data_IF_335728486594
#
_entry.id   IF_335728486594
#
_cell.length_a   1.000
_cell.length_b   1.000
_cell.length_c   1.000
_cell.angle_alpha   90.00
_cell.angle_beta   90.00
_cell.angle_gamma   90.00
#
_symmetry.space_group_name_H-M   'P 1'
#
loop_
_entity.id
_entity.type
_entity.pdbx_description
1 polymer ?
#
# COMPACT_ATOMS: atom_id res chain seq x y z
N UNK A 1 15.80 -13.85 5.98
CA UNK A 1 15.75 -12.61 6.32
C UNK A 1 17.59 -12.29 6.49
N UNK A 2 17.83 -11.49 6.34
CA UNK A 2 19.16 -10.59 6.58
C UNK A 2 18.43 -9.36 6.76
N UNK A 3 19.10 -8.97 8.34
CA UNK A 3 18.74 -7.46 8.79
C UNK A 3 19.87 -6.34 7.87
N UNK A 4 19.14 -5.59 7.24
CA UNK A 4 19.55 -4.21 6.49
C UNK A 4 19.11 -3.31 7.06
N UNK A 5 20.21 -2.29 7.41
CA UNK A 5 19.24 -0.89 7.37
C UNK A 5 19.70 0.02 6.78
N UNK A 6 18.98 1.22 6.27
CA UNK A 6 18.88 1.92 5.21
C UNK A 6 18.84 3.10 5.76
N UNK A 7 19.46 4.44 5.15
CA UNK A 7 19.98 5.62 5.87
C UNK A 7 18.31 6.31 6.28
N UNK A 8 18.47 7.27 7.44
CA UNK A 8 17.00 8.01 8.08
C UNK A 8 16.89 8.84 7.21
N UNK A 9 18.08 9.63 6.56
CA UNK A 9 17.04 10.60 5.12
C UNK A 9 18.18 9.75 4.34
N UNK A 10 17.66 11.03 3.03
CA UNK A 10 17.91 10.39 1.06
C UNK A 10 17.84 12.01 1.05
N UNK A 11 18.62 12.07 -0.53
CA UNK A 11 18.22 13.25 -1.27
C UNK A 11 16.42 13.16 -1.90
N UNK A 12 15.85 13.91 -1.32
CA UNK A 12 14.57 14.01 -2.03
C UNK A 12 14.67 13.09 -3.57
N UNK A 13 15.59 13.67 -4.64
CA UNK A 13 15.42 13.31 -5.49
C UNK A 13 15.64 11.77 -6.00
N UNK A 14 16.57 11.27 -5.07
CA UNK A 14 16.29 9.73 -5.01
C UNK A 14 15.44 8.68 -4.94
N UNK A 15 14.68 9.18 -3.90
CA UNK A 15 13.25 8.80 -3.30
C UNK A 15 11.98 8.98 -4.03
N UNK A 16 11.98 10.33 -4.51
CA UNK A 16 10.91 11.27 -5.04
C UNK A 16 9.61 10.59 -5.90
N UNK A 17 9.74 9.45 -6.47
CA UNK A 17 9.07 8.30 -7.81
C UNK A 17 8.37 7.74 -6.39
N UNK A 18 8.67 7.66 -4.89
CA UNK A 18 7.46 7.04 -4.02
C UNK A 18 7.36 7.75 -2.98
N UNK A 19 7.31 9.47 -3.56
CA UNK A 19 6.47 10.34 -2.68
C UNK A 19 4.92 10.07 -3.67
N UNK A 20 4.25 10.88 -2.74
CA UNK A 20 2.88 10.99 -3.28
C UNK A 20 2.43 11.94 -3.83
N UNK A 21 3.50 13.29 -4.13
CA UNK A 21 3.70 14.47 -4.56
C UNK A 21 4.64 14.99 -5.37
N UNK A 22 5.35 14.69 -6.54
CA UNK A 22 6.93 15.27 -6.70
C UNK A 22 6.76 16.45 -6.84
N UNK A 23 5.78 17.31 -6.92
CA UNK A 23 6.20 18.55 -7.24
C UNK A 23 6.36 19.30 -5.78
N UNK A 24 5.80 18.56 -4.67
CA UNK A 24 5.63 19.31 -3.44
C UNK A 24 6.10 18.45 -2.27
N UNK A 25 7.16 18.27 -2.55
CA UNK A 25 8.53 17.57 -1.24
C UNK A 25 7.83 17.85 0.22
N UNK A 26 7.02 18.89 1.09
CA UNK A 26 6.62 19.28 1.67
C UNK A 26 5.47 18.45 2.41
N UNK A 27 4.60 18.24 0.95
CA UNK A 27 3.11 17.38 1.41
C UNK A 27 3.81 15.67 2.00
N UNK A 28 3.27 15.28 3.08
CA UNK A 28 3.66 13.94 3.47
C UNK A 28 4.85 13.49 3.66
N UNK A 29 5.94 14.39 3.84
CA UNK A 29 7.15 13.62 3.94
C UNK A 29 8.13 15.91 4.65
N UNK A 30 8.68 15.14 5.45
CA UNK A 30 9.76 15.87 6.15
C UNK A 30 11.16 16.05 5.26
N UNK A 31 11.05 17.37 4.51
CA UNK A 31 12.66 17.61 3.94
C UNK A 31 13.10 19.21 4.28
N UNK A 32 14.32 19.19 4.23
CA UNK A 32 14.93 20.03 4.59
C UNK A 32 16.30 20.62 3.51
N UNK A 33 17.04 21.55 3.63
CA UNK A 33 17.40 21.65 2.17
C UNK A 33 18.97 22.07 3.13
N UNK A 34 19.92 20.98 2.37
CA UNK A 34 21.31 21.41 2.62
C UNK A 34 22.27 21.86 1.55
N UNK A 35 22.65 23.37 1.72
CA UNK A 35 23.35 23.58 0.52
C UNK A 35 22.29 24.02 -0.01
N UNK A 36 22.58 23.48 -1.32
CA UNK A 36 21.62 23.72 -2.80
C UNK A 36 21.06 22.47 -2.88
N UNK A 37 20.94 20.90 -2.19
CA UNK A 37 20.00 19.89 -2.46
C UNK A 37 18.96 19.93 -1.27
N UNK A 38 18.18 18.76 -1.50
CA UNK A 38 16.91 18.44 -0.71
C UNK A 38 16.76 17.15 -0.22
N UNK A 39 16.98 16.85 1.04
CA UNK A 39 16.95 16.21 1.59
C UNK A 39 15.65 15.60 2.37
N UNK A 40 15.37 14.32 1.88
CA UNK A 40 14.21 13.94 2.79
C UNK A 40 14.43 12.70 4.26
N UNK A 41 13.21 13.01 4.88
CA UNK A 41 13.49 11.84 6.14
C UNK A 41 12.69 11.13 5.69
N UNK A 42 12.78 9.56 5.55
CA UNK A 42 12.16 8.18 5.07
C UNK A 42 11.17 8.51 5.73
N UNK A 43 10.20 8.06 4.61
CA UNK A 43 8.77 7.83 4.96
C UNK A 43 8.03 6.39 5.46
N UNK A 44 8.61 5.42 4.57
CA UNK A 44 8.90 4.19 4.97
C UNK A 44 10.00 3.91 4.85
N UNK A 45 10.18 2.11 4.97
CA UNK A 45 11.44 1.75 4.66
C UNK A 45 11.78 0.89 3.13
N UNK A 46 11.10 1.09 2.35
CA UNK A 46 10.72 0.43 1.45
C UNK A 46 11.43 1.36 0.24
N UNK A 47 11.13 2.15 0.22
CA UNK A 47 12.14 3.97 -0.65
C UNK A 47 13.01 3.84 -0.40
N UNK A 48 13.96 3.70 0.67
CA UNK A 48 15.36 3.38 0.52
C UNK A 48 15.66 2.07 0.42
N UNK A 49 15.02 0.91 0.24
CA UNK A 49 15.34 -0.23 0.00
C UNK A 49 15.27 -0.39 -1.26
N UNK A 50 14.78 -0.19 -2.38
CA UNK A 50 14.60 0.06 -3.42
C UNK A 50 15.54 0.69 -4.57
N UNK A 51 15.91 1.55 -3.61
CA UNK A 51 17.71 2.66 -3.27
C UNK A 51 18.55 2.04 -3.69
N UNK A 52 18.77 1.51 -2.59
CA UNK A 52 19.91 0.13 -2.20
C UNK A 52 20.25 -0.57 -2.80
N UNK A 53 18.79 -1.86 -3.59
CA UNK A 53 18.57 -2.50 -4.50
C UNK A 53 19.16 -1.98 -5.63
N UNK A 54 18.80 -0.70 -6.24
CA UNK A 54 18.70 -0.69 -7.42
C UNK A 54 20.51 -0.58 -7.78
N UNK A 55 21.04 0.17 -6.55
CA UNK A 55 22.67 0.54 -6.55
C UNK A 55 23.36 -1.04 -6.56
N UNK A 56 23.11 -1.50 -5.77
CA UNK A 56 23.64 -3.15 -5.45
C UNK A 56 22.98 -4.41 -6.54
N UNK A 57 22.35 -4.16 -7.41
CA UNK A 57 21.69 -5.25 -8.24
C UNK A 57 22.36 -6.61 -8.34
N UNK A 58 23.37 -6.30 -9.08
CA UNK A 58 24.32 -6.96 -9.52
C UNK A 58 24.97 -8.04 -8.22
N UNK A 59 24.84 -7.63 -7.30
CA UNK A 59 25.88 -8.17 -6.22
C UNK A 59 24.83 -8.41 -5.13
N UNK A 60 23.70 -8.54 -5.00
CA UNK A 60 22.77 -9.18 -3.83
C UNK A 60 22.06 -10.24 -4.13
N UNK A 61 21.96 -11.34 -3.68
CA UNK A 61 21.14 -13.05 -3.57
C UNK A 61 20.46 -12.69 -4.62
N UNK A 62 20.02 -13.19 -5.08
CA UNK A 62 18.22 -13.41 -5.60
C UNK A 62 17.52 -14.85 -5.44
N UNK A 63 16.22 -15.11 -4.97
CA UNK A 63 15.60 -13.73 -3.95
C UNK A 63 16.51 -13.27 -2.94
N UNK A 64 16.35 -12.11 -2.51
CA UNK A 64 16.63 -11.25 -1.42
C UNK A 64 15.62 -11.05 -0.74
N UNK A 65 16.24 -11.29 0.65
CA UNK A 65 14.84 -11.43 2.18
C UNK A 65 16.13 -10.72 2.87
N UNK A 66 15.13 -9.47 3.00
CA UNK A 66 15.45 -8.40 4.21
C UNK A 66 15.26 -8.55 5.16
N UNK A 67 15.39 -8.14 6.42
CA UNK A 67 14.25 -6.85 7.33
C UNK A 67 14.55 -6.03 7.96
N UNK A 68 14.31 -4.90 8.31
CA UNK A 68 14.42 -3.36 8.71
C UNK A 68 13.19 -3.39 10.10
N UNK A 69 13.76 -3.24 11.37
CA UNK A 69 13.00 -2.15 11.89
C UNK A 69 13.92 -0.62 12.25
N UNK A 70 12.72 0.19 12.11
CA UNK A 70 13.22 1.43 12.02
C UNK A 70 12.63 2.90 12.05
N UNK A 71 12.80 3.40 12.74
CA UNK A 71 11.67 4.86 12.33
C UNK A 71 11.80 5.52 11.61
N UNK A 72 10.25 5.89 11.01
CA UNK A 72 9.65 6.64 9.85
C UNK A 72 9.09 7.88 10.16
N UNK A 73 9.23 8.90 9.05
CA UNK A 73 8.40 10.10 9.60
C UNK A 73 7.25 10.20 8.35
N UNK A 74 5.93 10.84 8.82
CA UNK A 74 5.27 11.37 7.55
C UNK A 74 4.67 13.00 8.49
N UNK A 75 4.40 13.50 7.37
CA UNK A 75 4.64 14.84 7.84
C UNK A 75 2.23 14.67 6.92
N UNK A 76 2.06 14.06 7.91
CA UNK A 76 0.70 13.78 7.92
C UNK A 76 -0.11 14.51 8.92
N UNK A 77 -1.07 15.33 8.97
CA UNK A 77 -2.21 15.59 10.24
C UNK A 77 -2.44 14.59 11.29
N UNK A 78 -2.06 14.81 12.47
CA UNK A 78 -1.75 13.58 13.21
C UNK A 78 -3.06 13.08 13.82
N UNK A 79 -3.53 12.14 14.53
CA UNK A 79 -5.16 11.54 15.00
C UNK A 79 -4.49 10.35 16.18
N UNK A 80 -5.67 10.16 16.97
CA UNK A 80 -5.86 8.51 17.06
C UNK A 80 -5.20 7.38 16.50
N UNK A 81 -3.60 6.91 17.12
CA UNK A 81 -3.09 5.87 16.49
C UNK A 81 -2.78 6.63 15.06
N UNK A 82 -2.65 7.54 15.26
CA UNK A 82 -1.40 8.49 13.64
C UNK A 82 -0.65 9.04 14.39
N UNK A 83 0.41 9.08 14.07
CA UNK A 83 2.04 9.31 14.85
C UNK A 83 2.75 9.68 13.39
N UNK A 84 3.06 11.12 13.69
CA UNK A 84 4.58 11.79 12.87
C UNK A 84 5.53 10.61 12.90
N UNK A 85 5.55 10.24 13.84
CA UNK A 85 7.16 9.66 13.96
C UNK A 85 6.53 7.99 14.49
N UNK A 86 7.00 7.19 13.92
CA UNK A 86 6.97 5.78 14.94
C UNK A 86 7.86 4.95 14.76
N UNK A 87 7.86 3.88 14.88
CA UNK A 87 8.64 2.67 14.69
C UNK A 87 7.95 1.66 13.66
N UNK A 88 8.70 1.38 12.34
CA UNK A 88 8.23 0.52 11.31
C UNK A 88 8.90 -0.53 10.99
N UNK A 89 8.50 -1.74 11.47
CA UNK A 89 8.92 -3.39 10.76
C UNK A 89 8.47 -3.82 9.39
N UNK A 90 9.53 -3.91 8.82
CA UNK A 90 9.32 -4.20 7.47
C UNK A 90 10.04 -5.23 7.30
N UNK A 91 9.59 -6.28 6.34
CA UNK A 91 10.04 -7.70 5.92
C UNK A 91 9.71 -7.42 4.43
N UNK A 92 11.17 -7.64 3.47
CA UNK A 92 10.62 -7.88 2.27
C UNK A 92 11.49 -8.59 0.81
N UNK A 93 10.81 -9.57 0.26
CA UNK A 93 11.64 -10.18 -0.85
C UNK A 93 11.74 -9.36 -2.10
N UNK A 94 12.90 -9.66 -2.55
CA UNK A 94 13.54 -8.72 -3.55
C UNK A 94 14.00 -9.34 -4.79
N UNK A 95 13.61 -9.79 -5.95
CA UNK A 95 14.18 -10.31 -7.60
C UNK A 95 13.65 -11.84 -7.30
N UNK A 96 12.23 -12.51 -7.08
CA UNK A 96 11.56 -13.38 -7.01
C UNK A 96 9.80 -13.17 -7.75
N UNK A 97 9.45 -13.94 -8.33
CA UNK A 97 7.85 -13.50 -8.72
C UNK A 97 6.94 -15.03 -8.48
N UNK A 98 7.78 -15.52 -7.31
CA UNK A 98 6.83 -16.99 -6.74
C UNK A 98 6.11 -16.68 -5.62
N UNK A 99 4.99 -17.23 -6.12
CA UNK A 99 3.68 -17.14 -4.50
C UNK A 99 4.25 -17.49 -3.43
N UNK A 100 5.48 -18.52 -3.55
CA UNK A 100 5.72 -18.98 -2.17
C UNK A 100 6.27 -17.81 -1.57
N UNK A 101 6.50 -16.94 -1.80
CA UNK A 101 7.32 -15.74 -1.08
C UNK A 101 6.42 -14.79 -0.67
N UNK A 102 4.85 -14.57 -1.14
CA UNK A 102 3.80 -14.09 -0.30
C UNK A 102 3.03 -14.53 0.53
N UNK A 103 3.51 -16.61 0.39
CA UNK A 103 3.08 -17.30 1.28
C UNK A 103 4.23 -17.22 2.81
N UNK A 104 5.17 -17.01 2.38
CA UNK A 104 5.97 -17.10 3.42
C UNK A 104 5.78 -15.24 3.94
N UNK A 105 5.83 -14.79 3.51
CA UNK A 105 5.05 -13.43 4.36
C UNK A 105 4.04 -13.66 5.23
N UNK A 106 2.89 -14.24 4.82
CA UNK A 106 1.95 -14.64 5.64
C UNK A 106 2.40 -15.22 6.83
N UNK A 107 2.98 -16.04 6.33
CA UNK A 107 3.08 -16.67 8.01
C UNK A 107 3.82 -15.88 8.43
N UNK A 108 4.92 -15.56 8.86
CA UNK A 108 5.75 -14.32 9.19
C UNK A 108 5.37 -13.33 9.85
N UNK A 109 4.08 -13.09 9.42
CA UNK A 109 3.10 -11.74 9.77
C UNK A 109 2.54 -12.64 10.74
N UNK A 110 1.85 -13.84 11.32
CA UNK A 110 1.38 -14.89 11.68
C UNK A 110 1.98 -15.06 12.96
N UNK A 111 3.13 -15.40 12.68
CA UNK A 111 4.13 -15.60 13.70
C UNK A 111 4.79 -14.78 14.71
N UNK A 112 4.82 -13.95 13.90
CA UNK A 112 5.61 -12.30 14.57
C UNK A 112 4.19 -11.74 15.59
N UNK A 113 2.69 -11.58 15.43
CA UNK A 113 1.24 -11.38 15.68
C UNK A 113 0.94 -12.13 16.96
N UNK A 114 1.81 -13.65 16.93
CA UNK A 114 1.63 -14.87 18.03
C UNK A 114 2.48 -14.67 19.03
N UNK A 115 3.51 -14.10 18.43
CA UNK A 115 4.88 -13.68 19.07
C UNK A 115 4.74 -12.43 20.07
N UNK A 116 3.97 -11.56 19.53
CA UNK A 116 3.37 -10.24 20.38
C UNK A 116 2.27 -10.38 21.50
N UNK A 117 1.95 -11.76 21.47
CA UNK A 117 0.48 -12.11 22.83
C UNK A 117 -0.62 -12.14 22.25
N UNK A 118 -0.82 -11.74 20.87
CA UNK A 118 -2.23 -12.75 20.27
C UNK A 118 -2.36 -13.57 19.92
N UNK A 119 -3.83 -14.26 20.21
CA UNK A 119 -4.09 -15.21 19.81
C UNK A 119 -4.51 -15.60 18.15
N UNK A 120 -4.56 -16.82 17.35
CA UNK A 120 -5.18 -16.76 16.17
C UNK A 120 -6.07 -15.90 15.79
N UNK A 121 -7.36 -16.11 17.09
CA UNK A 121 -8.78 -15.54 16.72
C UNK A 121 -9.05 -13.81 17.12
N UNK A 122 -7.74 -13.67 17.27
CA UNK A 122 -7.48 -12.36 17.68
C UNK A 122 -7.43 -11.27 16.12
N UNK A 123 -6.94 -12.00 15.23
CA UNK A 123 -6.28 -11.63 13.92
C UNK A 123 -6.61 -11.81 12.91
N UNK A 124 -6.91 -11.28 11.55
CA UNK A 124 -7.08 -12.04 10.34
C UNK A 124 -6.11 -11.41 9.42
N UNK A 125 -5.39 -12.07 8.32
CA UNK A 125 -4.72 -11.73 7.86
C UNK A 125 -5.31 -11.61 6.25
N UNK A 126 -5.51 -10.46 5.60
CA UNK A 126 -6.56 -10.92 4.31
C UNK A 126 -5.53 -10.22 3.06
N UNK A 127 -5.23 -10.68 2.23
CA UNK A 127 -4.48 -10.65 1.15
C UNK A 127 -5.59 -10.61 -0.13
N UNK A 128 -4.68 -9.54 -1.12
CA UNK A 128 -5.79 -9.37 -2.20
C UNK A 128 -4.89 -9.62 -3.43
N UNK A 129 -5.02 -9.79 -4.87
CA UNK A 129 -4.69 -9.89 -5.65
C UNK A 129 -5.17 -8.33 -6.65
N UNK A 130 -3.87 -7.93 -7.60
CA UNK A 130 -4.49 -6.69 -8.26
C UNK A 130 -4.96 -7.57 -9.69
N UNK A 131 -5.27 -8.51 -10.02
CA UNK A 131 -5.94 -9.01 -11.12
C UNK A 131 -7.11 -9.53 -11.07
N UNK A 132 -7.87 -9.56 -9.84
CA UNK A 132 -8.70 -9.32 -9.10
C UNK A 132 -10.18 -8.17 -9.70
N UNK A 133 -8.90 -7.14 -9.29
CA UNK A 133 -9.21 -5.87 -9.67
C UNK A 133 -9.26 -5.32 -11.12
N UNK A 134 -8.30 -5.89 -11.57
CA UNK A 134 -8.13 -5.58 -13.43
C UNK A 134 -9.64 -6.12 -14.41
N UNK A 135 -9.53 -7.24 -13.56
CA UNK A 135 -10.61 -8.41 -14.41
C UNK A 135 -12.16 -7.29 -14.20
N UNK A 136 -12.00 -7.19 -13.10
CA UNK A 136 -13.54 -6.20 -12.09
C UNK A 136 -13.24 -4.67 -13.31
N UNK A 137 -12.42 -4.21 -13.62
CA UNK A 137 -12.43 -3.14 -13.95
C UNK A 137 -12.38 -3.77 -15.37
N UNK A 138 -12.00 -4.02 -16.21
CA UNK A 138 -12.71 -4.77 -17.40
C UNK A 138 -14.09 -5.00 -17.77
N UNK A 139 -14.40 -6.01 -16.78
CA UNK A 139 -15.95 -6.90 -16.94
C UNK A 139 -16.79 -5.15 -16.37
N UNK A 140 -16.10 -4.15 -16.01
CA UNK A 140 -17.22 -2.71 -16.12
C UNK A 140 -16.58 -1.88 -17.54
N UNK A 141 -15.84 -1.92 -18.34
CA UNK A 141 -15.11 -1.26 -19.39
C UNK A 141 -14.35 -0.18 -18.98
N UNK A 142 -14.15 0.07 -17.66
CA UNK A 142 -12.55 1.14 -17.59
C UNK A 142 -11.78 1.23 -17.96
N UNK A 143 -11.45 2.06 -19.19
CA UNK A 143 -9.88 1.82 -19.74
C UNK A 143 -9.02 2.85 -19.31
N UNK A 144 -9.64 4.11 -18.39
CA UNK A 144 -8.94 5.43 -18.07
C UNK A 144 -8.00 4.88 -16.80
N UNK A 145 -6.58 5.32 -16.75
CA UNK A 145 -5.91 5.07 -15.69
C UNK A 145 -6.18 6.21 -14.26
N UNK A 146 -6.56 7.13 -14.42
CA UNK A 146 -7.17 7.60 -13.80
C UNK A 146 -8.08 7.36 -12.82
N UNK A 147 -9.34 7.18 -13.72
CA UNK A 147 -10.75 6.85 -13.23
C UNK A 147 -10.54 5.19 -12.28
N UNK A 148 -9.46 4.47 -12.88
CA UNK A 148 -9.10 3.20 -12.10
C UNK A 148 -9.00 3.14 -11.28
N UNK A 149 -7.31 4.33 -10.75
CA UNK A 149 -6.85 4.64 -9.24
C UNK A 149 -7.97 5.33 -8.93
N UNK A 150 -8.38 6.26 -9.12
CA UNK A 150 -9.57 6.32 -8.13
C UNK A 150 -11.07 5.32 -7.93
N UNK A 151 -11.18 4.78 -8.28
CA UNK A 151 -11.58 3.99 -7.83
C UNK A 151 -11.39 2.29 -7.13
N UNK A 152 -9.96 2.60 -7.58
CA UNK A 152 -9.33 1.62 -6.28
C UNK A 152 -9.15 1.90 -4.93
N UNK A 153 -8.80 3.27 -5.08
CA UNK A 153 -8.78 4.54 -3.95
C UNK A 153 -10.49 4.35 -2.86
N UNK A 154 -11.13 4.17 -3.76
CA UNK A 154 -12.89 4.23 -3.16
C UNK A 154 -13.13 2.71 -2.18
N UNK A 155 -12.81 2.02 -3.34
CA UNK A 155 -12.60 0.29 -2.57
C UNK A 155 -11.79 0.38 -1.26
N UNK A 156 -10.36 0.76 -1.30
CA UNK A 156 -9.51 0.71 0.09
C UNK A 156 -10.37 1.69 1.31
N UNK A 157 -11.68 2.46 0.80
CA UNK A 157 -11.90 2.76 2.23
C UNK A 157 -13.07 1.99 2.38
N UNK A 158 -13.45 1.18 2.02
CA UNK A 158 -14.39 -0.15 2.47
C UNK A 158 -14.86 -0.04 4.00
N UNK A 159 -13.73 -0.61 4.17
CA UNK A 159 -13.81 -1.02 5.94
C UNK A 159 -13.50 0.16 6.97
N UNK A 160 -13.64 1.71 6.44
CA UNK A 160 -13.95 2.95 7.13
C UNK A 160 -15.16 3.42 6.62
N UNK A 161 -15.29 3.29 5.39
CA UNK A 161 -16.78 4.08 4.86
C UNK A 161 -18.06 3.33 4.72
N UNK A 162 -17.57 1.46 4.99
CA UNK A 162 -18.83 1.40 4.29
C UNK A 162 -19.17 1.23 3.24
N UNK A 163 -19.79 0.00 2.84
CA UNK A 163 -20.25 -0.34 1.17
C UNK A 163 -21.15 1.44 0.86
N UNK A 164 -21.64 2.10 1.78
CA UNK A 164 -22.70 3.65 1.24
C UNK A 164 -21.58 4.52 0.77
N UNK A 165 -20.63 4.70 1.71
CA UNK A 165 -19.48 6.11 1.10
C UNK A 165 -18.80 5.19 0.04
N UNK A 166 -18.38 3.87 -0.03
CA UNK A 166 -17.80 3.72 -1.56
C UNK A 166 -18.15 3.95 -2.70
N UNK A 167 -19.99 3.57 -2.26
CA UNK A 167 -20.81 3.82 -3.69
C UNK A 167 -21.40 4.98 -4.14
N UNK A 168 -20.56 6.14 -3.47
CA UNK A 168 -20.49 7.68 -3.62
C UNK A 168 -19.24 7.70 -4.40
N UNK A 169 -18.05 7.53 -3.88
CA UNK A 169 -16.92 7.30 -4.29
C UNK A 169 -16.52 7.04 -5.44
N UNK A 170 -17.20 5.68 -5.79
CA UNK A 170 -17.46 5.14 -7.05
C UNK A 170 -17.65 5.97 -8.27
N UNK A 171 -19.22 6.44 -7.67
CA UNK A 171 -20.23 7.54 -8.98
C UNK A 171 -19.42 9.05 -8.68
N UNK A 172 -20.28 9.96 -8.27
CA UNK A 172 -20.35 11.66 -8.31
C UNK A 172 -18.70 12.10 -7.88
N UNK A 173 -19.32 11.09 -6.13
CA UNK A 173 -18.01 11.80 -5.31
C UNK A 173 -18.65 11.89 -3.78
N UNK A 174 -18.49 12.49 -2.73
CA UNK A 174 -18.93 12.30 -1.46
C UNK A 174 -18.74 13.90 -0.80
N UNK A 175 -19.39 13.96 0.11
CA UNK A 175 -19.00 15.28 0.89
C UNK A 175 -18.46 14.21 2.33
N UNK A 176 -17.71 14.81 3.09
CA UNK A 176 -17.17 14.56 4.56
C UNK A 176 -18.07 15.04 5.01
N UNK A 177 -18.28 14.97 6.64
CA UNK A 177 -18.48 15.63 8.15
C UNK A 177 -17.63 17.02 8.19
N UNK A 178 -16.77 17.43 7.47
CA UNK A 178 -16.55 19.06 7.70
C UNK A 178 -17.13 19.42 6.56
N UNK A 179 -17.96 18.85 5.57
CA UNK A 179 -17.73 19.64 4.35
C UNK A 179 -17.36 19.46 3.21
N UNK A 180 -15.78 18.92 3.13
CA UNK A 180 -15.27 18.23 2.00
C UNK A 180 -15.23 17.77 0.83
N UNK A 181 -15.68 18.11 -0.10
CA UNK A 181 -16.11 17.52 -1.38
C UNK A 181 -14.84 16.49 -1.72
N UNK A 182 -14.53 15.31 -1.96
CA UNK A 182 -14.21 14.35 -2.39
C UNK A 182 -14.70 13.70 -3.74
N UNK A 183 -13.91 14.47 -5.04
CA UNK A 183 -14.71 13.62 -6.54
C UNK A 183 -14.02 12.24 -6.31
N UNK A 184 -15.61 11.40 -7.15
CA UNK A 184 -15.57 10.43 -7.26
C UNK A 184 -15.34 10.15 -8.78
N UNK A 185 -15.31 8.48 -8.82
CA UNK A 185 -14.66 7.64 -10.67
C UNK A 185 -15.28 7.81 -11.17
N UNK A 186 -16.77 8.48 -10.64
CA UNK A 186 -17.73 8.60 -11.78
C UNK A 186 -18.41 7.23 -12.67
N UNK A 187 -18.09 6.77 -12.04
CA UNK A 187 -18.69 5.03 -12.52
C UNK A 187 -20.59 5.14 -12.13
N UNK A 188 -21.09 4.31 -13.68
CA UNK A 188 -22.08 4.42 -13.84
C UNK A 188 -22.94 3.64 -12.91
N UNK A 189 -24.13 3.30 -12.50
CA UNK A 189 -25.27 2.27 -11.72
C UNK A 189 -24.96 1.38 -11.78
N UNK A 190 -25.26 1.12 -12.81
CA UNK A 190 -24.68 -0.18 -13.88
C UNK A 190 -23.39 -1.23 -13.22
N UNK A 191 -22.10 0.07 -13.25
CA UNK A 191 -21.15 -0.91 -13.06
C UNK A 191 -20.43 -0.69 -11.39
N UNK A 192 -21.33 -0.05 -11.06
CA UNK A 192 -21.23 -0.04 -9.32
C UNK A 192 -21.54 -1.18 -8.85
N UNK A 193 -23.20 -1.08 -9.37
CA UNK A 193 -23.52 -2.54 -8.97
C UNK A 193 -22.78 -3.84 -9.43
N UNK A 194 -22.38 -3.66 -10.21
CA UNK A 194 -21.13 -4.74 -10.48
C UNK A 194 -19.97 -5.03 -9.59
N UNK A 195 -19.44 -3.98 -9.34
CA UNK A 195 -18.65 -3.82 -8.28
C UNK A 195 -18.85 -4.21 -6.88
N UNK A 196 -20.25 -4.22 -6.84
CA UNK A 196 -20.80 -4.78 -5.76
C UNK A 196 -21.19 -6.74 -5.69
N UNK A 197 -21.73 -6.94 -6.74
CA UNK A 197 -22.15 -7.99 -7.04
C UNK A 197 -20.71 -8.93 -7.33
N UNK A 198 -19.66 -8.26 -7.33
CA UNK A 198 -17.99 -8.89 -7.15
C UNK A 198 -17.78 -9.25 -5.98
N UNK A 199 -17.77 -8.00 -5.07
CA UNK A 199 -17.48 -8.09 -3.78
C UNK A 199 -18.15 -8.53 -2.97
N UNK A 200 -18.87 -9.18 -3.01
CA UNK A 200 -19.95 -9.85 -2.21
C UNK A 200 -20.02 -11.58 -2.48
N UNK A 201 -19.61 -11.74 -3.70
CA UNK A 201 -18.68 -13.05 -4.18
C UNK A 201 -18.21 -13.22 -3.07
N UNK A 202 -18.81 -14.77 -1.72
CA UNK A 202 -17.95 -15.19 -0.90
C UNK A 202 -16.81 -15.95 -1.00
N UNK A 203 -16.33 -15.95 -2.67
CA UNK A 203 -15.18 -16.52 -3.75
C UNK A 203 -15.06 -15.86 -4.63
N UNK A 204 -13.93 -15.08 -4.80
CA UNK A 204 -13.48 -14.64 -5.74
C UNK A 204 -12.77 -15.63 -6.87
N UNK A 205 -12.69 -16.14 -7.80
CA UNK A 205 -12.34 -17.15 -8.51
C UNK A 205 -10.63 -17.30 -8.01
N UNK A 206 -9.71 -17.27 -7.41
CA UNK A 206 -8.59 -16.67 -6.71
C UNK A 206 -7.62 -17.70 -7.04
N UNK A 207 -7.96 -18.22 -7.87
CA UNK A 207 -6.42 -19.22 -8.74
C UNK A 207 -5.47 -18.89 -8.12
N UNK A 208 -4.68 -17.45 -8.10
CA UNK A 208 -3.82 -16.71 -7.57
C UNK A 208 -3.53 -16.86 -6.22
N UNK A 209 -4.88 -16.65 -5.44
CA UNK A 209 -4.70 -17.16 -4.16
C UNK A 209 -4.73 -18.23 -3.72
N UNK A 210 -5.05 -19.03 -4.20
CA UNK A 210 -5.24 -20.70 -4.10
C UNK A 210 -3.81 -21.06 -3.99
N UNK A 211 -2.57 -20.66 -5.39
CA UNK A 211 -1.71 -21.30 -5.25
C UNK A 211 -0.84 -20.72 -3.94
N UNK A 212 -0.78 -19.82 -3.01
CA UNK A 212 0.24 -19.38 -2.83
C UNK A 212 -0.45 -20.20 -1.20
N UNK A 213 -1.35 -20.82 -1.24
CA UNK A 213 -1.58 -22.06 -0.06
C UNK A 213 -1.52 -23.48 -0.48
N UNK A 214 -0.82 -24.13 -2.07
CA UNK A 214 -0.96 -25.29 -2.18
C UNK A 214 1.19 -25.39 -2.07
#
# INVERSE_FOLDING_TARGET
FQYLETPSFEYTDSIGKFLPDKDRPDQGVFSFQDEKKWLSLRYDLTAPLARYVAKNYLEIPKPFKRYQLGTVWRNEKPGPGRFREFLQFDADFVGTRSSQADAELCVLISEILEKCGLSKEEYIIKISSRKITEELFKKINIDNNEQRLTALRALDKIDRLGWNGVKQLLGEGRKDKSGDFTKGANLNLSSIETVEKELNKNSPDTNDLLEIFK
#
